data_IF_649664807406
#
_entry.id   IF_649664807406
#
_cell.length_a   1.000
_cell.length_b   1.000
_cell.length_c   1.000
_cell.angle_alpha   90.00
_cell.angle_beta   90.00
_cell.angle_gamma   90.00
#
_symmetry.space_group_name_H-M   'P 1'
#
loop_
_entity.id
_entity.type
_entity.pdbx_description
1 polymer ?
#
# COMPACT_ATOMS: atom_id res chain seq x y z
N UNK A 1 -10.58 -19.03 0.76
CA UNK A 1 -9.62 -18.42 1.20
C UNK A 1 -8.55 -18.12 0.05
N UNK A 2 -7.75 -16.81 0.01
CA UNK A 2 -7.07 -15.73 -0.85
C UNK A 2 -5.47 -16.23 -0.54
N UNK A 3 -4.79 -16.00 -0.91
CA UNK A 3 -2.85 -15.67 -0.41
C UNK A 3 -2.96 -14.13 -0.66
N UNK A 4 -2.13 -13.34 0.35
CA UNK A 4 -1.55 -11.93 0.30
C UNK A 4 -0.91 -12.22 0.42
N UNK A 5 0.35 -11.20 -0.15
CA UNK A 5 2.10 -10.91 -0.24
C UNK A 5 2.64 -9.50 0.27
N UNK A 6 2.79 -9.18 0.74
CA UNK A 6 4.20 -8.18 0.97
C UNK A 6 5.36 -8.01 0.08
N UNK A 7 5.44 -7.23 -0.21
CA UNK A 7 7.25 -6.98 -0.83
C UNK A 7 8.02 -6.16 -0.50
N UNK A 8 9.23 -6.74 0.14
CA UNK A 8 10.22 -5.35 1.24
C UNK A 8 11.26 -5.59 0.01
N UNK A 9 11.00 -4.12 0.12
CA UNK A 9 12.29 -3.99 -1.36
C UNK A 9 13.09 -2.75 -0.71
N UNK A 10 14.44 -2.43 -1.28
CA UNK A 10 15.42 -1.17 -1.09
C UNK A 10 15.45 -0.30 -2.44
N UNK A 11 14.69 0.57 -2.51
CA UNK A 11 14.84 1.44 -4.19
C UNK A 11 15.81 2.17 -3.84
N UNK A 12 17.01 2.42 -4.89
CA UNK A 12 17.60 3.25 -4.69
C UNK A 12 16.99 4.85 -5.71
N UNK A 13 17.33 5.85 -5.22
CA UNK A 13 16.64 6.91 -5.53
C UNK A 13 16.71 7.25 -7.32
N UNK A 14 15.72 7.85 -8.04
CA UNK A 14 16.15 7.90 -9.36
C UNK A 14 15.87 6.81 -10.39
N UNK A 15 16.50 5.51 -9.77
CA UNK A 15 16.69 4.40 -10.24
C UNK A 15 15.46 3.43 -10.89
N UNK A 16 14.65 4.47 -11.71
CA UNK A 16 13.17 4.07 -11.82
C UNK A 16 13.40 2.21 -12.28
N UNK A 17 13.70 2.24 -13.39
CA UNK A 17 13.32 0.66 -13.74
C UNK A 17 14.17 -0.71 -13.70
N UNK A 18 15.06 -0.07 -12.95
CA UNK A 18 15.95 -1.18 -12.33
C UNK A 18 15.40 -1.69 -10.64
N UNK A 19 14.35 -0.42 -9.91
CA UNK A 19 13.68 -0.39 -8.97
C UNK A 19 12.74 -1.99 -9.13
N UNK A 20 12.19 -1.43 -10.04
CA UNK A 20 10.36 -2.05 -10.78
C UNK A 20 11.12 -3.30 -10.85
N UNK A 21 12.34 -3.45 -11.85
CA UNK A 21 12.66 -4.72 -12.17
C UNK A 21 13.31 -5.99 -11.06
N UNK A 22 13.99 -4.71 -10.17
CA UNK A 22 14.24 -5.70 -8.60
C UNK A 22 12.87 -5.78 -8.06
N UNK A 23 11.83 -4.92 -7.91
CA UNK A 23 10.71 -4.94 -7.29
C UNK A 23 9.93 -7.06 -7.62
N UNK A 24 9.85 -6.70 -8.91
CA UNK A 24 8.88 -7.69 -9.46
C UNK A 24 9.96 -8.95 -9.14
N UNK A 25 11.27 -9.11 -9.23
CA UNK A 25 12.10 -10.10 -9.37
C UNK A 25 11.75 -11.26 -7.82
N UNK A 26 11.55 -10.10 -6.93
CA UNK A 26 11.99 -10.37 -5.22
C UNK A 26 10.08 -10.81 -5.31
N UNK A 27 9.25 -10.07 -6.05
CA UNK A 27 7.95 -10.54 -6.09
C UNK A 27 7.67 -12.39 -6.62
N UNK A 28 8.56 -12.24 -7.54
CA UNK A 28 8.42 -13.84 -7.83
C UNK A 28 8.96 -14.58 -7.37
N UNK A 29 9.41 -14.66 -6.33
CA UNK A 29 9.60 -15.47 -5.85
C UNK A 29 8.93 -16.49 -4.51
N UNK A 30 7.60 -15.57 -4.65
CA UNK A 30 6.31 -16.40 -3.89
C UNK A 30 5.41 -16.30 -4.76
N UNK A 31 4.64 -17.24 -4.41
CA UNK A 31 3.03 -17.16 -4.79
C UNK A 31 1.69 -16.33 -4.18
N UNK A 32 1.05 -15.56 -4.81
CA UNK A 32 0.06 -15.05 -4.26
C UNK A 32 -0.71 -14.59 -5.07
N UNK A 33 -1.78 -14.03 -4.33
CA UNK A 33 -3.55 -13.26 -5.15
C UNK A 33 -3.03 -12.18 -5.40
N UNK A 34 -2.83 -11.63 -3.99
CA UNK A 34 -2.40 -9.73 -4.06
C UNK A 34 -1.28 -9.66 -3.83
N UNK A 35 -0.27 -8.58 -4.09
CA UNK A 35 1.13 -8.28 -3.94
C UNK A 35 1.09 -6.85 -3.65
N UNK A 36 1.34 -6.77 -2.40
CA UNK A 36 1.36 -5.16 -2.00
C UNK A 36 2.79 -4.83 -1.98
N UNK A 37 3.09 -3.59 -2.96
CA UNK A 37 4.20 -3.25 -3.16
C UNK A 37 4.90 -1.77 -2.46
N UNK A 38 5.62 -0.84 -1.75
CA UNK A 38 6.11 -0.10 -1.28
C UNK A 38 5.24 1.08 -1.77
N UNK A 39 5.48 1.93 -1.06
CA UNK A 39 5.20 3.55 -1.70
C UNK A 39 6.35 4.10 -1.98
N UNK A 40 5.66 4.95 -3.59
CA UNK A 40 7.29 5.10 -4.37
C UNK A 40 8.44 4.57 -4.36
N UNK A 41 8.14 2.80 -5.02
CA UNK A 41 8.32 1.74 -4.76
C UNK A 41 9.43 2.12 -6.31
N UNK A 42 8.93 2.78 -7.25
CA UNK A 42 9.70 3.48 -8.37
C UNK A 42 10.88 4.50 -8.28
N UNK A 43 10.40 4.96 -7.86
CA UNK A 43 11.71 6.53 -7.47
C UNK A 43 12.55 6.78 -6.09
N UNK A 44 11.99 6.02 -5.36
CA UNK A 44 12.80 6.41 -3.97
C UNK A 44 11.63 7.61 -3.25
N UNK A 45 12.39 7.97 -2.16
CA UNK A 45 11.27 9.02 -1.50
C UNK A 45 12.06 10.45 -1.01
N UNK A 46 13.35 10.25 -1.26
CA UNK A 46 14.30 11.70 -0.93
C UNK A 46 13.84 13.15 -1.91
N UNK A 47 13.03 13.06 -2.49
CA UNK A 47 13.05 14.49 -3.71
C UNK A 47 13.20 15.75 -3.07
N UNK A 48 14.41 16.70 -3.95
CA UNK A 48 14.77 17.66 -3.50
C UNK A 48 13.70 18.94 -3.74
N UNK A 49 13.05 18.93 -5.20
CA UNK A 49 12.05 19.66 -5.24
C UNK A 49 10.95 19.16 -6.19
N UNK A 50 10.11 20.02 -6.21
CA UNK A 50 8.91 19.47 -6.84
C UNK A 50 9.17 19.44 -8.34
N UNK A 51 10.50 20.19 -8.86
CA UNK A 51 10.51 19.87 -10.52
C UNK A 51 11.25 18.42 -10.45
N UNK A 52 12.42 17.91 -9.61
CA UNK A 52 12.47 17.01 -9.33
C UNK A 52 11.77 15.60 -9.34
N UNK A 53 10.68 15.21 -8.63
CA UNK A 53 9.75 14.59 -8.41
C UNK A 53 8.65 14.73 -9.87
N UNK A 54 8.50 15.69 -10.27
CA UNK A 54 7.62 15.67 -11.38
C UNK A 54 8.52 15.18 -12.69
N UNK A 55 9.64 15.32 -12.92
CA UNK A 55 10.93 14.68 -13.90
C UNK A 55 11.21 13.33 -13.73
N UNK A 56 11.21 12.28 -11.96
CA UNK A 56 10.89 10.88 -12.01
C UNK A 56 9.43 10.77 -11.95
N UNK A 57 8.45 11.26 -12.04
CA UNK A 57 7.01 10.84 -11.84
C UNK A 57 6.72 10.44 -13.21
N UNK A 58 6.01 9.42 -13.42
CA UNK A 58 5.25 8.31 -14.43
C UNK A 58 3.90 8.80 -14.90
N UNK A 59 3.23 8.79 -15.81
CA UNK A 59 1.95 8.49 -16.37
C UNK A 59 1.34 7.41 -15.98
N UNK A 60 0.16 6.64 -15.52
CA UNK A 60 -0.02 5.62 -15.01
C UNK A 60 -0.97 5.01 -16.66
N UNK A 61 -0.89 5.76 -17.58
CA UNK A 61 -1.04 5.26 -19.01
C UNK A 61 -0.23 4.69 -19.79
N UNK A 62 0.56 5.24 -19.67
CA UNK A 62 2.22 4.51 -20.32
C UNK A 62 3.77 4.81 -19.74
N UNK A 63 3.51 4.64 -17.95
CA UNK A 63 4.58 4.66 -17.51
C UNK A 63 5.24 3.28 -17.52
N UNK A 64 6.35 3.34 -17.74
CA UNK A 64 7.22 1.90 -17.63
C UNK A 64 7.12 1.16 -16.13
N UNK A 65 7.09 1.67 -15.17
CA UNK A 65 6.39 1.09 -14.08
C UNK A 65 5.30 0.01 -13.85
N UNK A 66 3.83 0.68 -14.43
CA UNK A 66 2.73 0.15 -14.74
C UNK A 66 3.02 -0.96 -15.90
N UNK A 67 3.49 -0.54 -17.04
CA UNK A 67 3.82 -1.75 -17.81
C UNK A 67 4.21 -3.23 -17.67
N UNK A 68 5.77 -2.65 -16.57
CA UNK A 68 5.75 -4.28 -15.85
C UNK A 68 5.31 -4.92 -15.40
N UNK A 69 4.71 -3.93 -14.30
CA UNK A 69 3.43 -4.20 -13.55
C UNK A 69 2.83 -5.47 -14.31
N UNK A 70 1.58 -4.49 -15.49
CA UNK A 70 0.64 -5.45 -15.97
C UNK A 70 1.19 -6.98 -16.82
N UNK A 71 2.42 -6.70 -17.16
CA UNK A 71 3.28 -7.88 -17.41
C UNK A 71 3.55 -9.13 -16.14
N UNK A 72 3.66 -8.38 -15.53
CA UNK A 72 3.80 -9.49 -13.91
C UNK A 72 2.48 -10.23 -13.59
N UNK A 73 1.19 -8.93 -13.69
CA UNK A 73 0.04 -9.30 -12.99
C UNK A 73 -0.38 -10.38 -14.46
N UNK A 74 -0.32 -10.00 -15.48
CA UNK A 74 -0.93 -10.80 -16.43
C UNK A 74 -0.26 -12.46 -16.35
N UNK A 75 0.73 -12.72 -16.25
CA UNK A 75 1.72 -13.45 -16.27
C UNK A 75 1.73 -14.38 -14.80
N UNK A 76 1.50 -14.25 -14.20
CA UNK A 76 0.63 -14.71 -12.67
C UNK A 76 -0.50 -14.63 -12.50
N UNK A 77 -1.07 -14.17 -13.19
CA UNK A 77 -2.62 -14.25 -12.88
C UNK A 77 -2.78 -13.74 -11.55
N UNK A 78 -2.65 -12.69 -10.88
CA UNK A 78 -2.70 -11.68 -10.09
C UNK A 78 -3.23 -10.40 -9.95
N UNK A 79 -3.22 -10.19 -8.53
CA UNK A 79 -3.57 -8.60 -8.48
C UNK A 79 -2.18 -7.64 -7.47
N UNK A 80 -1.99 -6.51 -8.22
CA UNK A 80 -0.63 -5.56 -7.47
C UNK A 80 -1.67 -4.62 -7.20
N UNK A 81 -0.90 -4.35 -5.85
CA UNK A 81 -1.08 -2.86 -5.52
C UNK A 81 0.05 -1.97 -5.24
N UNK A 82 0.73 -0.96 -6.04
CA UNK A 82 1.71 -0.38 -6.16
C UNK A 82 1.88 0.93 -5.26
N UNK A 83 2.70 1.65 -4.71
CA UNK A 83 2.74 2.77 -4.53
C UNK A 83 3.95 3.32 -5.67
N UNK A 84 3.57 4.72 -6.37
CA UNK A 84 4.01 4.81 -7.43
C UNK A 84 3.94 6.82 -7.44
N UNK A 85 5.70 7.31 -7.71
CA UNK A 85 5.38 8.61 -8.34
C UNK A 85 4.99 8.72 -9.90
N UNK A 86 3.44 9.55 -9.63
CA UNK A 86 2.35 9.36 -11.11
C UNK A 86 2.73 10.99 -10.99
N UNK A 87 2.39 11.43 -12.63
CA UNK A 87 2.21 12.56 -13.09
C UNK A 87 1.08 12.95 -13.70
N UNK A 88 0.48 13.56 -13.72
CA UNK A 88 -0.93 13.72 -14.40
C UNK A 88 -1.07 15.12 -14.52
N UNK A 89 -1.59 15.80 -15.84
CA UNK A 89 -2.05 17.39 -16.10
C UNK A 89 -1.27 18.24 -15.95
N UNK A 90 0.31 18.42 -15.55
CA UNK A 90 1.32 18.81 -15.40
C UNK A 90 1.47 19.09 -13.72
N UNK A 91 0.79 17.63 -13.07
CA UNK A 91 0.93 17.66 -11.57
C UNK A 91 1.69 16.57 -10.84
N UNK A 92 2.39 16.34 -9.89
CA UNK A 92 3.05 15.07 -9.04
C UNK A 92 1.72 14.48 -8.31
N UNK A 93 1.70 13.44 -8.37
CA UNK A 93 1.35 12.62 -6.56
C UNK A 93 1.95 11.81 -6.11
N UNK A 94 1.62 11.21 -5.00
CA UNK A 94 2.44 10.49 -4.58
C UNK A 94 0.96 8.98 -4.37
N UNK A 95 0.99 8.22 -5.34
CA UNK A 95 -0.32 7.38 -5.93
C UNK A 95 0.21 5.86 -5.77
N UNK A 96 -0.84 5.69 -5.46
CA UNK A 96 -1.01 3.68 -5.55
C UNK A 96 -1.79 3.33 -6.86
N UNK A 97 -1.71 2.63 -7.60
CA UNK A 97 -2.19 1.71 -8.86
C UNK A 97 -2.39 0.36 -8.13
N UNK A 98 -3.62 -0.65 -8.89
CA UNK A 98 -4.24 -1.23 -8.60
C UNK A 98 -4.15 -2.12 -9.80
N UNK A 99 -3.86 -3.03 -10.10
CA UNK A 99 -3.30 -3.80 -11.24
C UNK A 99 -4.08 -5.41 -10.83
N UNK A 100 -5.08 -5.49 -11.96
CA UNK A 100 -5.00 -7.18 -11.63
C UNK A 100 -5.18 -7.87 -13.49
N UNK A 101 -4.40 -8.41 -13.64
CA UNK A 101 -4.29 -9.89 -14.52
C UNK A 101 -4.25 -8.77 -16.19
N UNK A 102 -3.25 -7.99 -15.85
CA UNK A 102 -2.98 -6.67 -16.84
C UNK A 102 -3.56 -5.45 -16.75
N UNK A 103 -5.03 -5.19 -16.02
CA UNK A 103 -6.14 -4.67 -16.43
C UNK A 103 -5.69 -3.40 -14.98
N UNK A 104 -5.40 -2.39 -15.75
CA UNK A 104 -5.63 -1.37 -14.39
C UNK A 104 -6.92 -0.93 -13.77
N UNK A 105 -6.96 -1.22 -12.82
CA UNK A 105 -8.62 -1.56 -11.82
C UNK A 105 -9.18 -0.15 -11.67
N UNK A 106 -7.64 1.16 -11.40
CA UNK A 106 -7.67 2.66 -10.86
C UNK A 106 -6.69 2.60 -10.19
N UNK A 107 -7.08 4.16 -9.78
CA UNK A 107 -5.37 4.79 -8.59
C UNK A 107 -5.98 5.38 -7.64
N UNK A 108 -5.59 5.40 -6.30
CA UNK A 108 -5.55 5.81 -4.93
C UNK A 108 -4.57 7.18 -5.15
N UNK A 109 -4.84 8.44 -5.32
CA UNK A 109 -3.70 9.15 -4.43
C UNK A 109 -3.91 9.89 -3.20
N UNK A 110 -2.63 9.45 -2.52
CA UNK A 110 -2.68 9.70 -0.98
C UNK A 110 -3.44 10.89 -0.31
N UNK A 111 -3.93 10.62 0.59
CA UNK A 111 -4.78 11.69 0.82
C UNK A 111 -4.30 12.59 2.13
N UNK A 112 -3.21 12.22 2.86
CA UNK A 112 -2.84 12.78 3.53
C UNK A 112 -0.93 12.70 3.95
N UNK A 113 -0.22 13.60 3.04
CA UNK A 113 0.99 14.13 2.78
C UNK A 113 1.76 14.19 4.13
N UNK A 114 2.86 13.18 4.18
CA UNK A 114 3.63 13.66 5.65
C UNK A 114 4.94 14.32 4.65
N UNK A 115 5.19 15.24 5.87
CA UNK A 115 6.06 16.04 6.07
C UNK A 115 6.60 16.60 4.92
N UNK A 116 7.71 16.46 4.12
CA UNK A 116 8.18 17.20 2.88
C UNK A 116 7.16 17.07 1.87
N UNK A 117 6.69 15.87 1.78
CA UNK A 117 5.74 15.97 0.79
C UNK A 117 4.63 16.51 0.44
N UNK A 118 3.89 17.61 1.18
CA UNK A 118 3.64 18.96 0.58
C UNK A 118 4.25 19.54 -0.01
N UNK A 119 5.57 19.62 0.01
CA UNK A 119 6.44 20.19 -0.61
C UNK A 119 6.59 19.35 -2.47
N UNK A 120 6.55 18.26 -2.65
CA UNK A 120 6.76 17.57 -4.08
C UNK A 120 5.45 17.56 -4.73
N UNK A 121 4.51 16.95 -4.22
CA UNK A 121 3.04 16.28 -4.43
C UNK A 121 2.14 17.62 -4.64
N UNK A 122 1.43 17.51 -5.41
CA UNK A 122 -0.52 17.70 -5.43
C UNK A 122 -0.75 17.29 -4.57
N UNK A 123 -1.74 17.90 -3.60
CA UNK A 123 -2.89 16.83 -2.38
C UNK A 123 -4.22 16.61 -3.42
N UNK A 124 -4.19 15.48 -3.09
CA UNK A 124 -5.59 14.65 -3.95
C UNK A 124 -6.78 15.24 -3.20
N UNK A 125 -7.70 15.27 -4.05
CA UNK A 125 -9.59 15.22 -3.22
C UNK A 125 -10.24 13.91 -3.88
N UNK A 126 -10.23 12.83 -4.36
CA UNK A 126 -10.07 11.82 -4.82
C UNK A 126 -10.81 10.73 -3.70
N UNK A 127 -10.60 11.30 -2.37
CA UNK A 127 -11.31 10.63 -1.34
C UNK A 127 -10.40 8.72 -1.23
N UNK A 128 -11.13 8.21 -0.30
CA UNK A 128 -10.51 6.54 -0.19
C UNK A 128 -11.37 5.76 -0.89
N UNK A 129 -10.71 4.99 -1.68
CA UNK A 129 -11.41 4.07 -2.67
C UNK A 129 -11.16 2.86 -2.66
N UNK A 130 -12.28 2.03 -2.40
CA UNK A 130 -11.83 0.44 -2.65
C UNK A 130 -11.86 -0.23 -3.92
N UNK A 131 -11.24 -1.09 -4.20
CA UNK A 131 -11.45 -1.79 -5.28
C UNK A 131 -11.84 -3.77 -5.14
N UNK A 132 -12.97 -3.97 -6.36
CA UNK A 132 -13.48 -5.10 -6.14
C UNK A 132 -12.30 -5.96 -6.99
N UNK A 133 -11.74 -6.81 -6.70
CA UNK A 133 -11.10 -7.83 -7.40
C UNK A 133 -12.27 -8.81 -7.89
N UNK A 134 -12.38 -9.13 -9.08
CA UNK A 134 -13.40 -10.34 -9.83
C UNK A 134 -12.84 -11.82 -10.03
N UNK A 135 -11.43 -11.68 -9.56
CA UNK A 135 -10.87 -12.97 -9.70
C UNK A 135 -10.84 -14.07 -8.73
N UNK A 136 -11.18 -13.11 -7.44
CA UNK A 136 -11.37 -13.73 -6.35
C UNK A 136 -12.16 -13.40 -5.18
N UNK A 137 -13.03 -12.80 -5.49
CA UNK A 137 -14.38 -12.48 -5.02
C UNK A 137 -13.68 -11.90 -3.48
N UNK A 138 -12.92 -10.73 -3.59
CA UNK A 138 -12.58 -9.83 -2.84
C UNK A 138 -12.56 -8.25 -3.03
N UNK A 139 -12.92 -7.35 -1.95
CA UNK A 139 -13.02 -5.89 -2.19
C UNK A 139 -11.89 -5.25 -1.20
N UNK A 140 -11.01 -4.70 -1.78
CA UNK A 140 -9.89 -4.12 -1.29
C UNK A 140 -10.04 -2.57 -1.48
N UNK A 141 -9.21 -2.04 0.06
CA UNK A 141 -9.05 -1.12 0.65
C UNK A 141 -7.46 -0.58 0.06
N UNK A 142 -7.13 0.70 -0.11
CA UNK A 142 -6.03 1.09 -0.36
C UNK A 142 -5.97 2.77 0.75
N UNK A 143 -4.71 2.36 1.58
CA UNK A 143 -3.63 3.39 2.50
C UNK A 143 -2.73 3.20 1.54
N UNK A 144 -2.39 4.89 1.45
CA UNK A 144 -0.54 5.20 1.64
C UNK A 144 -0.14 5.68 3.10
N UNK A 145 0.63 4.82 3.32
CA UNK A 145 1.92 5.15 4.51
C UNK A 145 0.88 5.90 5.81
N UNK A 146 1.09 7.16 5.51
CA UNK A 146 0.63 8.26 6.29
C UNK A 146 -0.75 8.39 7.08
N UNK A 147 -1.42 7.60 5.82
CA UNK A 147 -2.94 7.22 5.91
C UNK A 147 -3.01 6.44 7.32
N UNK A 148 -2.43 5.67 7.86
CA UNK A 148 -2.43 4.80 8.95
C UNK A 148 -2.59 5.53 10.13
N UNK A 149 -2.23 7.03 10.04
CA UNK A 149 -2.45 7.93 11.51
C UNK A 149 -3.96 8.12 11.67
N UNK A 150 -5.02 7.73 10.85
CA UNK A 150 -6.03 8.63 10.61
C UNK A 150 -7.07 7.28 10.94
N UNK A 151 -7.46 7.00 11.92
CA UNK A 151 -8.66 6.07 11.70
C UNK A 151 -9.88 6.08 10.97
N UNK A 152 -10.00 7.51 10.70
CA UNK A 152 -11.31 7.64 9.46
C UNK A 152 -10.95 6.59 8.56
N UNK A 153 -9.68 7.08 8.28
CA UNK A 153 -9.20 6.86 6.98
C UNK A 153 -9.35 5.47 6.50
N UNK A 154 -9.18 4.37 7.67
CA UNK A 154 -9.86 2.83 7.87
C UNK A 154 -10.92 2.57 7.75
N UNK A 155 -11.72 2.97 8.95
CA UNK A 155 -12.57 2.99 8.90
C UNK A 155 -13.73 3.43 7.14
N UNK A 156 -13.18 4.43 7.01
CA UNK A 156 -14.44 4.73 5.76
C UNK A 156 -14.27 3.77 4.86
N UNK A 157 -12.62 2.84 4.62
CA UNK A 157 -12.36 1.74 3.56
C UNK A 157 -13.09 0.26 3.77
N UNK A 158 -13.51 0.39 5.22
CA UNK A 158 -14.42 -0.89 5.66
C UNK A 158 -15.50 -0.82 6.08
N UNK A 159 -16.18 0.51 5.97
CA UNK A 159 -17.76 0.44 5.07
C UNK A 159 -17.90 0.94 3.59
N UNK A 160 -17.01 0.62 3.05
CA UNK A 160 -17.13 0.61 1.76
C UNK A 160 -17.02 -0.88 1.36
N UNK A 161 -16.67 -1.80 2.48
CA UNK A 161 -17.11 -3.12 2.32
C UNK A 161 -15.27 -3.83 2.38
N UNK A 162 -14.23 -2.94 2.30
CA UNK A 162 -13.02 -3.40 2.05
C UNK A 162 -12.76 -4.64 3.38
N UNK A 163 -12.23 -5.81 2.52
CA UNK A 163 -11.46 -6.69 3.60
C UNK A 163 -10.59 -7.16 3.28
N UNK A 164 -9.84 -6.46 2.94
CA UNK A 164 -8.44 -6.50 2.97
C UNK A 164 -8.01 -4.66 2.71
N UNK A 165 -7.30 -3.96 3.62
CA UNK A 165 -6.60 -2.79 3.42
C UNK A 165 -4.80 -2.55 2.91
N UNK A 166 -4.40 -2.93 1.72
CA UNK A 166 -3.38 -2.75 0.78
C UNK A 166 -2.68 -1.49 1.41
N UNK A 167 -1.70 -1.25 2.14
CA UNK A 167 -0.73 -0.70 2.88
C UNK A 167 0.55 -0.23 2.25
N UNK A 168 0.57 0.45 0.98
CA UNK A 168 2.19 0.87 0.39
C UNK A 168 2.48 2.05 1.34
N UNK A 169 4.09 1.62 2.00
CA UNK A 169 4.79 2.68 2.73
C UNK A 169 5.92 2.34 2.83
N UNK A 170 6.48 3.99 3.31
CA UNK A 170 7.83 4.18 3.18
C UNK A 170 8.15 5.02 4.96
N UNK A 171 7.69 3.64 5.87
CA UNK A 171 7.63 4.59 7.00
C UNK A 171 9.06 4.98 7.89
N UNK A 172 8.99 5.57 8.37
CA UNK A 172 10.44 6.22 9.00
C UNK A 172 10.00 6.23 10.94
N UNK A 173 8.86 6.48 11.31
CA UNK A 173 8.34 6.31 12.46
C UNK A 173 8.53 5.20 12.98
N UNK A 174 9.69 4.70 14.00
CA UNK A 174 9.93 2.66 14.43
C UNK A 174 8.51 2.17 14.89
N UNK A 175 8.20 1.24 14.52
CA UNK A 175 6.92 0.57 15.06
C UNK A 175 5.54 1.38 15.50
N UNK A 176 5.40 2.30 14.63
CA UNK A 176 4.17 3.37 14.88
C UNK A 176 3.31 2.61 13.93
N UNK A 177 3.69 2.78 12.77
CA UNK A 177 2.93 2.31 11.22
C UNK A 177 2.47 0.95 11.44
N UNK A 178 3.50 0.23 12.03
CA UNK A 178 2.98 -1.37 12.08
C UNK A 178 1.99 -1.80 12.98
N UNK A 179 2.29 -1.06 14.56
CA UNK A 179 1.24 -0.74 15.61
C UNK A 179 -0.01 -0.32 15.24
N UNK A 180 0.19 0.68 14.29
CA UNK A 180 -1.17 1.62 14.03
C UNK A 180 -1.79 0.45 13.32
N UNK A 181 -1.24 -0.01 12.08
CA UNK A 181 -1.92 -0.79 10.99
C UNK A 181 -2.69 -2.40 12.09
N UNK A 182 -1.63 -2.61 13.06
CA UNK A 182 -2.22 -4.30 13.59
C UNK A 182 -3.75 -3.53 14.46
N UNK A 183 -4.02 -2.16 14.98
CA UNK A 183 -5.17 -1.58 15.21
C UNK A 183 -6.08 -1.06 14.68
N UNK A 184 -5.60 -1.03 13.38
CA UNK A 184 -6.51 -0.54 12.16
C UNK A 184 -7.34 -2.14 11.91
N UNK A 185 -6.18 -3.15 11.45
CA UNK A 185 -7.46 -4.28 10.88
C UNK A 185 -8.26 -4.90 12.17
N UNK A 186 -7.71 -4.83 13.50
CA UNK A 186 -8.92 -5.06 14.55
C UNK A 186 -9.78 -4.52 14.39
N UNK A 187 -10.35 -3.13 14.63
CA UNK A 187 -11.10 -1.87 14.99
C UNK A 187 -12.01 -2.52 13.76
N UNK A 188 -11.56 -2.98 12.56
CA UNK A 188 -12.34 -2.63 11.20
C UNK A 188 -12.89 -4.00 11.10
N UNK A 189 -12.17 -5.07 12.01
CA UNK A 189 -11.96 -6.54 11.41
C UNK A 189 -12.36 -6.27 9.50
N UNK A 190 -10.75 -6.59 9.64
CA UNK A 190 -10.30 -6.73 8.16
C UNK A 190 -8.36 -7.23 8.30
N UNK A 191 -8.24 -8.05 6.77
CA UNK A 191 -7.51 -8.11 6.85
C UNK A 191 -6.71 -7.05 6.40
N UNK A 192 -4.94 -6.57 6.68
CA UNK A 192 -3.65 -5.46 6.30
C UNK A 192 -2.59 -6.49 6.06
N UNK A 193 -1.86 -5.71 4.75
CA UNK A 193 -1.02 -6.29 4.09
C UNK A 193 0.04 -4.59 3.91
N UNK A 194 0.58 -4.79 4.77
CA UNK A 194 1.74 -3.17 4.81
C UNK A 194 3.20 -3.84 3.88
N UNK A 195 3.37 -3.23 3.41
CA UNK A 195 4.54 -3.61 2.14
C UNK A 195 5.36 -2.10 2.36
N UNK A 196 6.53 -2.37 3.46
CA UNK A 196 7.31 -1.34 3.74
C UNK A 196 8.65 -1.51 2.86
N UNK A 197 9.67 -0.65 2.76
CA UNK A 197 10.78 -0.41 2.44
C UNK A 197 11.94 -0.41 3.90
N UNK A 198 12.94 -0.65 3.39
CA UNK A 198 14.24 -0.24 3.70
C UNK A 198 14.82 0.53 3.44
N UNK A 199 16.06 0.50 3.97
CA UNK A 199 17.37 1.30 3.48
C UNK A 199 17.41 2.80 4.35
N UNK A 200 18.57 3.70 3.64
CA UNK A 200 18.50 4.99 3.99
C UNK A 200 18.76 5.44 2.80
N UNK A 201 17.96 7.19 2.79
CA UNK A 201 18.31 7.96 1.96
C UNK A 201 18.97 9.48 2.70
N UNK A 202 19.87 9.84 1.75
CA UNK A 202 20.76 11.27 2.37
C UNK A 202 20.89 11.72 0.76
N UNK A 203 20.06 12.79 0.93
CA UNK A 203 20.07 13.97 -0.44
C UNK A 203 20.13 15.48 0.15
N UNK A 204 20.57 15.38 1.24
CA UNK A 204 20.71 16.62 1.72
C UNK A 204 20.16 17.10 3.24
N UNK A 205 20.70 17.97 3.91
CA UNK A 205 20.20 18.33 5.33
C UNK A 205 18.86 17.75 6.01
N UNK A 206 17.70 18.19 5.19
CA UNK A 206 16.19 17.65 5.51
C UNK A 206 15.99 16.55 4.18
N UNK A 207 16.58 16.09 3.92
CA UNK A 207 16.27 14.60 3.04
C UNK A 207 16.83 13.63 3.31
N UNK A 208 16.47 13.54 4.75
CA UNK A 208 17.33 12.09 5.32
C UNK A 208 16.65 11.61 5.86
N UNK A 209 16.60 9.90 5.78
CA UNK A 209 15.13 9.11 5.72
C UNK A 209 15.56 7.87 6.04
N UNK A 210 15.51 7.18 6.79
CA UNK A 210 16.07 5.61 7.58
C UNK A 210 14.42 5.36 7.32
N UNK A 211 14.06 4.02 6.63
CA UNK A 211 13.11 3.05 6.30
C UNK A 211 13.26 1.92 7.68
N UNK A 212 12.31 1.85 8.18
CA UNK A 212 11.97 0.65 9.21
C UNK A 212 12.07 -0.44 8.86
N UNK A 213 11.74 -0.91 7.77
CA UNK A 213 11.41 -2.33 7.32
C UNK A 213 9.84 -3.00 8.05
N UNK A 214 10.67 -4.12 8.62
CA UNK A 214 9.19 -5.00 9.29
C UNK A 214 8.02 -4.47 8.53
N UNK A 215 7.49 -5.03 7.00
CA UNK A 215 6.54 -5.16 6.46
C UNK A 215 5.97 -6.37 6.71
N UNK A 216 4.55 -6.32 6.94
CA UNK A 216 3.48 -7.66 7.55
C UNK A 216 2.49 -7.81 7.13
N UNK A 217 1.93 -8.74 7.53
CA UNK A 217 -0.02 -8.90 7.26
C UNK A 217 -0.27 -9.39 8.88
N UNK A 218 -1.70 -8.40 8.83
CA UNK A 218 -2.06 -8.79 9.94
C UNK A 218 -3.50 -9.26 9.71
N UNK A 219 -4.30 -10.07 10.97
CA UNK A 219 -5.47 -10.11 10.27
C UNK A 219 -6.68 -9.70 11.52
N UNK A 220 -8.11 -9.68 11.51
CA UNK A 220 -8.76 -9.37 12.07
C UNK A 220 -9.03 -8.91 13.24
N UNK A 221 -8.12 -10.38 13.78
CA UNK A 221 -8.15 -10.88 15.04
C UNK A 221 -6.91 -10.10 16.07
N UNK A 222 -6.31 -9.19 15.79
CA UNK A 222 -4.98 -8.90 15.91
C UNK A 222 -3.86 -9.39 16.40
N UNK A 223 -3.53 -10.45 14.98
CA UNK A 223 -2.49 -11.55 15.01
C UNK A 223 -1.91 -11.00 13.63
N UNK A 224 -0.49 -10.64 14.28
CA UNK A 224 0.75 -10.52 13.04
C UNK A 224 0.58 -12.31 12.31
N UNK A 225 0.14 -12.60 10.85
CA UNK A 225 0.97 -13.15 10.25
C UNK A 225 1.50 -13.82 10.01
N UNK A 226 2.25 -12.74 9.11
CA UNK A 226 3.66 -13.18 8.41
C UNK A 226 4.14 -11.65 8.74
N UNK A 227 5.51 -11.55 9.49
CA UNK A 227 6.59 -10.45 9.29
C UNK A 227 7.77 -10.46 8.16
N UNK A 228 8.00 -9.45 7.95
CA UNK A 228 10.10 -9.14 7.46
C UNK A 228 10.60 -8.93 8.50
N UNK A 229 11.63 -8.93 8.38
CA UNK A 229 13.23 -8.82 9.78
C UNK A 229 12.69 -7.09 8.85
N UNK A 230 13.48 -5.86 9.86
CA UNK A 230 14.07 -4.94 10.04
C UNK A 230 14.66 -4.82 8.55
N UNK A 231 15.81 -5.33 8.15
CA UNK A 231 16.68 -5.72 7.35
C UNK A 231 16.64 -6.78 6.27
N UNK A 232 16.42 -6.77 4.95
CA UNK A 232 16.47 -7.86 3.87
C UNK A 232 15.37 -7.36 2.93
N UNK A 233 15.93 -7.70 1.77
CA UNK A 233 14.90 -7.49 0.65
C UNK A 233 14.10 -9.04 0.30
N UNK A 234 12.88 -9.22 0.55
CA UNK A 234 12.29 -10.05 0.66
C UNK A 234 10.91 -9.91 0.27
N UNK A 235 10.06 -10.92 -0.30
CA UNK A 235 8.44 -11.50 -0.54
C UNK A 235 8.09 -12.59 0.62
N UNK A 236 7.06 -12.10 0.92
CA UNK A 236 6.54 -13.13 1.69
C UNK A 236 4.59 -12.88 1.76
N UNK A 237 4.69 -14.04 1.61
CA UNK A 237 3.06 -14.71 1.71
C UNK A 237 2.29 -15.14 2.83
N UNK A 238 1.18 -15.46 2.95
CA UNK A 238 0.51 -16.45 4.06
C UNK A 238 -1.21 -16.22 3.26
N UNK A 239 -2.23 -16.96 3.63
CA UNK A 239 -3.25 -17.39 3.36
C UNK A 239 -3.88 -16.42 4.06
N UNK A 240 -5.38 -15.87 3.72
CA UNK A 240 -6.23 -14.87 4.14
C UNK A 240 -7.52 -16.02 4.31
N UNK A 241 -8.34 -15.87 5.38
CA UNK A 241 -9.56 -16.31 5.56
C UNK A 241 -10.50 -15.35 5.26
N UNK A 242 -11.08 -14.82 4.26
CA UNK A 242 -11.48 -13.64 3.89
C UNK A 242 -13.18 -13.89 5.14
N UNK A 243 -13.79 -14.92 5.16
CA UNK A 243 -15.11 -15.36 5.76
C UNK A 243 -14.62 -14.31 7.34
N UNK A 244 -13.13 -14.18 8.15
CA UNK A 244 -12.91 -13.37 9.28
C UNK A 244 -12.90 -12.06 9.24
N UNK A 245 -12.76 -11.81 7.52
CA UNK A 245 -13.73 -10.14 7.31
C UNK A 245 -14.50 -9.72 7.03
N UNK A 246 -15.29 -10.21 6.12
CA UNK A 246 -17.00 -10.31 6.08
C UNK A 246 -17.94 -10.13 7.21
N UNK A 247 -17.34 -11.00 8.23
CA UNK A 247 -17.98 -11.27 9.71
C UNK A 247 -17.93 -10.07 10.25
N UNK A 248 -18.23 -9.02 10.62
CA UNK A 248 -18.22 -8.01 11.47
C UNK A 248 -18.80 -7.99 12.42
N UNK A 249 -18.69 -8.92 13.70
CA UNK A 249 -19.41 -9.17 14.58
C UNK A 249 -18.15 -9.17 15.84
N UNK A 250 -18.12 -8.19 16.79
CA UNK A 250 -17.11 -8.40 17.81
C UNK A 250 -17.60 -9.16 18.84
N UNK A 251 -19.29 -9.88 19.04
CA UNK A 251 -19.80 -10.50 19.77
C UNK A 251 -20.60 -11.38 19.17
N UNK A 252 -21.65 -11.79 19.54
CA UNK A 252 -22.64 -12.66 19.16
C UNK A 252 -23.87 -11.85 18.81
N UNK A 253 -23.86 -10.92 19.46
CA UNK A 253 -24.82 -9.44 19.37
C UNK A 253 -24.34 -7.55 18.67
N UNK A 254 -22.96 -8.01 19.31
CA UNK A 254 -22.70 -6.65 18.48
C UNK A 254 -21.84 -6.81 16.92
N UNK A 255 -22.00 -5.70 16.11
CA UNK A 255 -21.73 -5.54 15.07
C UNK A 255 -21.02 -4.50 14.84
N UNK A 256 -19.55 -4.53 14.58
CA UNK A 256 -19.17 -2.93 14.52
C UNK A 256 -19.52 -2.12 13.68
N UNK A 257 -20.10 -2.62 12.57
CA UNK A 257 -20.58 -1.23 11.42
C UNK A 257 -22.15 -0.86 11.74
N UNK A 258 -22.95 -2.15 11.89
CA UNK A 258 -24.53 -1.55 12.09
C UNK A 258 -24.81 -1.30 13.68
N UNK A 259 -23.43 -1.56 14.62
CA UNK A 259 -24.11 -0.21 16.34
C UNK A 259 -23.06 0.70 16.45
N UNK A 260 -22.84 1.25 15.28
CA UNK A 260 -22.20 2.54 15.04
C UNK A 260 -22.89 3.56 14.73
N UNK A 261 -22.86 4.45 15.79
CA UNK A 261 -23.82 6.07 16.10
C UNK A 261 -23.37 6.50 14.84
N UNK A 262 -23.39 6.84 13.97
CA UNK A 262 -22.61 7.87 12.65
C UNK A 262 -23.32 9.09 12.66
N UNK A 263 -24.37 8.60 13.21
CA UNK A 263 -24.87 10.87 13.66
C UNK A 263 -24.09 10.93 14.60
N UNK A 264 -23.81 10.84 15.54
CA UNK A 264 -22.78 11.62 16.39
C UNK A 264 -21.07 11.97 15.95
N UNK A 265 -20.78 11.28 15.11
CA UNK A 265 -19.46 11.65 14.44
C UNK A 265 -19.32 12.64 13.23
#
# INVERSE_FOLDING_TARGET
MIRGAFVQTRPIFGEVEKNIENAVKIASQVNSDIYVFPELCNTGYAFRSRKECFSLAESLDHGRSVEKFQEFTEKKKCTIVAGLAEKDRGRAYNSSVVIERGRILGTYRKMHLFYREKLWFSKSYSGFKTFYLDSIDCRIGVLICFDWMFPEASRKLAMNGAEVLCHPSDLVLPGKGQTGMLVRAFENHVFAITANRIGYENRGPKEKFRFTGYSQIVSPKMKKLVTAERNGVVAKATRLDLELARKKFATSANNIIEDMRADFY
#
